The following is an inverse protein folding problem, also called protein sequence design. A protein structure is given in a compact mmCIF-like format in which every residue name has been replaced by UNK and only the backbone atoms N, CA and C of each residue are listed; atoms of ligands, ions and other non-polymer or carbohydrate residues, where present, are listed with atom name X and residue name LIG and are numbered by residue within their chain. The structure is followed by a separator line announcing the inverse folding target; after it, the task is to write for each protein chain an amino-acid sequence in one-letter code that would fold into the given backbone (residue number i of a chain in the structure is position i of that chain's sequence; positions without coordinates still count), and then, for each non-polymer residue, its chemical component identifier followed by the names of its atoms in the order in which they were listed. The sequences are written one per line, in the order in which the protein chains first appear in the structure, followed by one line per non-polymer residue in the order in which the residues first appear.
data_IF_721352524998
#
_entry.id   IF_721352524998
#
_cell.length_a   1.000
_cell.length_b   1.000
_cell.length_c   1.000
_cell.angle_alpha   90.00
_cell.angle_beta   90.00
_cell.angle_gamma   90.00
#
_symmetry.space_group_name_H-M   'P 1'
#
loop_
_entity.id
_entity.type
_entity.pdbx_description
1 polymer ?
#
# COMPACT_ATOMS: atom_id res chain seq x y z
N UNK A 1 -5.57 -27.38 -1.86
CA UNK A 1 -4.91 -26.33 -1.02
C UNK A 1 -5.88 -26.24 -0.01
N UNK A 2 -5.48 -25.82 1.29
CA UNK A 2 -6.76 -26.10 2.20
C UNK A 2 -7.20 -24.16 1.97
N UNK A 3 -8.12 -23.72 2.13
CA UNK A 3 -9.18 -22.50 1.91
C UNK A 3 -7.75 -21.48 2.72
N UNK A 4 -7.24 -20.43 2.26
CA UNK A 4 -6.76 -19.29 3.68
C UNK A 4 -7.30 -18.98 4.61
N UNK A 5 -6.55 -19.34 5.74
CA UNK A 5 -6.73 -18.78 6.62
C UNK A 5 -5.31 -17.69 7.54
N UNK A 6 -6.02 -16.56 8.16
CA UNK A 6 -5.05 -16.05 8.82
C UNK A 6 -4.20 -16.98 9.87
N UNK A 7 -3.06 -16.65 10.49
CA UNK A 7 -2.17 -17.37 11.47
C UNK A 7 -2.82 -17.04 13.08
N UNK A 8 -3.92 -15.85 13.23
CA UNK A 8 -4.89 -15.62 14.05
C UNK A 8 -6.04 -14.61 13.83
N UNK A 9 -6.22 -13.76 14.71
CA UNK A 9 -7.56 -12.80 14.49
C UNK A 9 -6.68 -11.54 13.93
N UNK A 10 -7.50 -11.19 12.87
CA UNK A 10 -7.19 -10.43 11.81
C UNK A 10 -7.95 -9.26 12.28
N UNK A 11 -8.75 -9.18 13.01
CA UNK A 11 -9.36 -8.14 14.07
C UNK A 11 -9.53 -8.59 15.32
N UNK A 12 -9.12 -7.39 16.33
CA UNK A 12 -9.56 -7.96 17.96
C UNK A 12 -10.75 -7.18 17.96
N UNK A 13 -10.59 -7.69 19.75
CA UNK A 13 -12.34 -7.48 20.31
C UNK A 13 -13.00 -5.94 19.59
N UNK A 14 -11.75 -5.28 20.04
CA UNK A 14 -12.18 -3.94 19.98
C UNK A 14 -12.19 -3.23 18.93
N UNK A 15 -12.50 -4.10 17.78
CA UNK A 15 -12.14 -4.07 16.16
C UNK A 15 -10.96 -3.23 15.91
N UNK A 16 -9.97 -3.05 16.50
CA UNK A 16 -8.81 -3.05 15.72
C UNK A 16 -7.99 -3.99 15.17
N UNK A 17 -7.02 -3.82 14.01
CA UNK A 17 -7.13 -4.48 12.75
C UNK A 17 -4.95 -4.71 13.61
N UNK A 18 -5.28 -6.05 13.33
CA UNK A 18 -3.65 -6.58 13.68
C UNK A 18 -3.04 -7.10 12.29
N UNK A 19 -2.25 -6.03 12.24
CA UNK A 19 -1.51 -6.26 11.13
C UNK A 19 -0.79 -7.32 10.45
N UNK A 20 -0.04 -7.97 11.67
CA UNK A 20 0.96 -9.00 10.78
C UNK A 20 -0.15 -10.03 10.45
N UNK A 21 -1.28 -10.79 11.06
CA UNK A 21 -2.67 -11.41 10.89
C UNK A 21 -3.05 -10.87 9.72
N UNK A 22 -3.36 -9.53 9.16
CA UNK A 22 -3.58 -9.03 7.79
C UNK A 22 -2.59 -9.25 6.88
N UNK A 23 -1.46 -9.30 6.96
CA UNK A 23 -0.62 -9.31 5.64
C UNK A 23 -0.08 -10.85 5.50
N UNK A 24 -0.01 -11.72 6.91
CA UNK A 24 0.38 -13.53 6.80
C UNK A 24 -1.08 -13.48 5.73
N UNK A 25 -2.67 -12.81 6.10
CA UNK A 25 -3.77 -13.77 5.27
C UNK A 25 -3.53 -13.16 3.85
N UNK A 26 -2.84 -12.18 3.52
CA UNK A 26 -2.85 -11.57 1.97
C UNK A 26 -1.79 -12.27 1.36
N UNK A 27 -0.52 -12.93 1.95
CA UNK A 27 0.46 -13.65 1.52
C UNK A 27 -0.43 -15.10 1.15
N UNK A 28 -1.30 -15.67 2.06
CA UNK A 28 -2.07 -16.83 1.89
C UNK A 28 -3.15 -16.60 1.07
N UNK A 29 -3.43 -15.61 0.50
CA UNK A 29 -4.52 -15.46 -0.78
C UNK A 29 -3.76 -15.43 -1.89
N UNK A 30 -2.68 -14.67 -2.01
CA UNK A 30 -2.28 -14.75 -3.19
C UNK A 30 -1.59 -16.24 -3.91
N UNK A 31 -1.10 -17.01 -2.71
CA UNK A 31 -0.51 -18.57 -2.95
C UNK A 31 -1.83 -19.40 -3.13
N UNK A 32 -3.19 -19.18 -2.65
CA UNK A 32 -4.10 -20.19 -3.19
C UNK A 32 -4.76 -19.57 -3.98
N UNK A 33 -4.66 -18.84 -4.83
CA UNK A 33 -4.89 -18.07 -5.83
C UNK A 33 -4.53 -18.21 -7.29
N UNK A 34 -2.61 -18.15 -7.07
CA UNK A 34 -2.14 -18.95 -7.91
C UNK A 34 -2.33 -20.51 -7.96
N UNK A 35 -2.20 -21.31 -6.78
CA UNK A 35 -2.49 -22.86 -7.23
C UNK A 35 -4.04 -22.88 -7.75
N UNK A 36 -4.93 -22.09 -7.34
CA UNK A 36 -6.14 -22.42 -7.97
C UNK A 36 -6.10 -21.73 -9.85
N UNK A 37 -5.42 -21.18 -9.97
CA UNK A 37 -5.16 -20.88 -11.39
C UNK A 37 -4.59 -21.90 -12.28
N UNK A 38 -3.72 -22.72 -11.72
CA UNK A 38 -2.45 -23.61 -12.00
C UNK A 38 -3.71 -25.12 -12.08
N UNK A 39 -4.39 -25.14 -11.34
CA UNK A 39 -5.14 -26.46 -11.16
C UNK A 39 -6.47 -26.49 -11.97
N UNK A 40 -7.01 -25.37 -11.84
CA UNK A 40 -8.26 -25.40 -12.77
C UNK A 40 -7.99 -24.93 -13.88
N UNK A 41 -7.34 -24.16 -14.10
CA UNK A 41 -7.26 -23.12 -15.96
C UNK A 41 -5.46 -23.28 -16.56
N UNK A 42 -4.87 -24.13 -15.81
CA UNK A 42 -3.50 -24.61 -16.48
C UNK A 42 -2.48 -23.40 -16.20
N UNK A 43 -2.65 -22.23 -15.86
CA UNK A 43 -2.58 -20.99 -15.80
C UNK A 43 -1.33 -20.91 -14.44
N UNK A 44 -0.02 -21.41 -15.32
CA UNK A 44 0.94 -21.52 -13.67
C UNK A 44 1.83 -20.02 -13.55
N UNK A 45 2.00 -19.66 -12.36
CA UNK A 45 2.20 -17.88 -12.18
C UNK A 45 2.12 -17.67 -11.09
N UNK A 46 3.48 -17.44 -10.37
CA UNK A 46 3.91 -16.51 -8.73
C UNK A 46 2.97 -15.45 -9.13
N UNK A 47 2.24 -15.50 -7.77
CA UNK A 47 1.80 -14.33 -6.87
C UNK A 47 2.44 -14.43 -5.69
N UNK A 48 2.82 -12.72 -5.62
CA UNK A 48 3.00 -12.64 -4.17
C UNK A 48 2.02 -11.23 -3.50
N UNK A 49 1.37 -10.92 -2.31
CA UNK A 49 0.94 -10.14 -1.84
C UNK A 49 1.07 -9.66 -0.43
N UNK A 50 1.19 -8.65 0.20
CA UNK A 50 1.37 -7.88 1.52
C UNK A 50 0.50 -6.44 1.05
N UNK A 51 0.55 -5.73 2.75
CA UNK A 51 -0.21 -4.74 3.16
C UNK A 51 0.28 -4.06 2.54
N UNK A 52 -0.30 -3.03 1.48
CA UNK A 52 -0.50 -1.30 0.87
C UNK A 52 -1.18 -0.15 2.17
N UNK A 53 -0.44 0.53 2.01
CA UNK A 53 -0.84 2.06 2.42
C UNK A 53 -0.12 2.07 3.77
N UNK A 54 -0.46 3.48 4.71
CA UNK A 54 -0.27 3.67 5.90
C UNK A 54 -0.56 2.98 7.03
N UNK A 55 -1.68 1.65 6.60
CA UNK A 55 -2.21 1.27 7.53
C UNK A 55 -0.69 0.48 8.52
N UNK A 56 0.65 0.40 8.17
CA UNK A 56 1.21 -0.06 9.26
C UNK A 56 1.89 1.25 9.92
N UNK A 57 1.46 1.86 9.64
CA UNK A 57 2.48 3.46 10.58
C UNK A 57 1.70 3.61 11.92
N UNK A 58 0.14 2.36 12.51
CA UNK A 58 0.03 2.99 13.18
C UNK A 58 -0.38 1.77 14.21
N UNK A 59 0.72 0.57 14.12
CA UNK A 59 0.39 -0.08 15.23
C UNK A 59 1.22 -0.03 16.40
N UNK A 60 0.90 -0.95 17.48
CA UNK A 60 2.11 -0.60 18.88
C UNK A 60 2.25 -2.21 18.44
N UNK A 61 4.20 -2.83 19.22
CA UNK A 61 5.06 -3.77 18.79
C UNK A 61 4.34 -4.91 18.82
N UNK A 62 2.71 -5.24 18.72
CA UNK A 62 2.15 -6.59 18.48
C UNK A 62 1.32 -6.69 17.44
N UNK A 63 1.66 -5.49 16.69
CA UNK A 63 0.93 -5.28 15.34
C UNK A 63 -0.51 -4.80 15.71
N UNK A 64 -0.66 -4.73 16.47
CA UNK A 64 -2.51 -4.17 16.54
C UNK A 64 -2.37 -2.95 16.46
N UNK A 65 -3.20 -2.43 15.29
CA UNK A 65 -3.25 -0.61 14.82
C UNK A 65 -3.78 -0.11 16.28
N UNK A 66 -3.46 1.47 16.17
CA UNK A 66 -3.95 2.41 17.65
C UNK A 66 -5.13 2.23 17.30
N UNK A 67 -5.36 2.51 15.79
CA UNK A 67 -6.70 3.43 15.72
C UNK A 67 -7.66 1.83 14.58
N UNK A 68 -8.90 2.02 14.69
CA UNK A 68 -9.75 1.31 13.83
C UNK A 68 -8.96 1.72 11.64
N UNK A 69 -8.93 0.48 11.11
CA UNK A 69 -8.84 1.04 10.12
C UNK A 69 -10.23 0.45 9.00
N UNK A 70 -10.51 1.86 8.32
CA UNK A 70 -11.17 1.48 7.44
C UNK A 70 -11.34 0.76 5.67
N UNK A 71 -10.38 0.78 5.72
CA UNK A 71 -9.93 0.93 4.35
C UNK A 71 -8.60 0.03 4.63
N UNK A 72 -8.85 -1.27 3.49
CA UNK A 72 -7.80 -2.59 3.47
C UNK A 72 -7.14 -2.32 2.54
N UNK A 73 -6.19 -2.25 2.30
CA UNK A 73 -5.24 -2.57 0.94
C UNK A 73 -4.08 -3.07 1.09
N UNK A 74 -4.30 -3.93 -0.38
CA UNK A 74 -3.03 -4.68 -0.48
C UNK A 74 -2.28 -4.61 -1.67
N UNK A 75 -1.32 -4.94 -2.17
CA UNK A 75 -0.22 -5.06 -3.44
C UNK A 75 -0.01 -6.37 -3.79
N UNK A 76 -0.29 -6.97 -5.08
CA UNK A 76 -0.27 -8.03 -5.21
C UNK A 76 0.36 -7.47 -6.81
N UNK A 77 1.62 -9.04 -7.10
CA UNK A 77 2.72 -9.04 -7.89
C UNK A 77 1.95 -9.95 -9.07
N UNK A 78 1.93 -9.34 -10.18
CA UNK A 78 1.86 -10.54 -11.19
C UNK A 78 3.22 -11.13 -12.16
N UNK A 79 3.80 -11.52 -12.97
CA UNK A 79 4.53 -11.74 -13.60
C UNK A 79 4.11 -11.31 -15.16
N UNK A 80 5.25 -10.26 -15.50
CA UNK A 80 5.25 -9.98 -17.15
C UNK A 80 5.57 -10.73 -18.07
N UNK A 81 4.81 -10.84 -19.25
CA UNK A 81 5.40 -11.99 -20.69
C UNK A 81 5.11 -12.95 -19.94
N UNK A 82 3.96 -12.99 -19.22
CA UNK A 82 3.39 -14.46 -18.54
C UNK A 82 0.70 -14.89 -19.23
N UNK A 83 1.01 -15.98 -18.93
CA UNK A 83 -0.10 -16.23 -19.38
C UNK A 83 -1.16 -15.32 -18.71
N UNK A 84 -1.56 -14.15 -18.14
CA UNK A 84 -1.66 -13.10 -17.67
C UNK A 84 -1.99 -12.11 -18.84
N UNK A 85 -1.04 -11.68 -20.09
CA UNK A 85 -1.09 -10.74 -20.33
C UNK A 85 -2.63 -11.22 -21.27
N UNK A 86 -3.43 -12.13 -21.45
CA UNK A 86 -4.31 -12.34 -22.05
C UNK A 86 -5.43 -11.58 -21.23
N UNK A 87 -6.34 -10.97 -22.18
CA UNK A 87 -7.47 -10.37 -21.09
C UNK A 87 -8.73 -11.48 -20.71
N UNK A 88 -8.62 -12.47 -20.94
CA UNK A 88 -9.49 -13.58 -20.42
C UNK A 88 -9.08 -14.50 -19.83
N UNK A 89 -7.57 -14.44 -19.08
CA UNK A 89 -7.23 -15.18 -17.96
C UNK A 89 -6.54 -14.31 -17.12
N UNK A 90 -6.79 -12.47 -17.04
CA UNK A 90 -6.70 -12.29 -16.19
C UNK A 90 -8.59 -11.93 -15.73
N UNK A 91 -9.61 -11.98 -16.24
CA UNK A 91 -10.66 -12.22 -15.99
C UNK A 91 -10.83 -13.49 -15.10
N UNK A 92 -10.25 -14.69 -15.54
CA UNK A 92 -10.25 -15.94 -14.43
C UNK A 92 -9.60 -15.60 -13.25
N UNK A 93 -8.39 -15.11 -13.22
CA UNK A 93 -7.53 -14.53 -12.25
C UNK A 93 -8.22 -13.91 -11.15
N UNK A 94 -8.80 -12.59 -11.96
CA UNK A 94 -9.90 -11.69 -10.99
C UNK A 94 -11.13 -12.30 -10.60
N UNK A 95 -12.06 -13.17 -11.14
CA UNK A 95 -12.56 -14.50 -10.65
C UNK A 95 -12.59 -14.99 -9.29
N UNK A 96 -11.00 -15.70 -9.28
CA UNK A 96 -10.40 -16.68 -8.46
C UNK A 96 -10.16 -15.91 -7.42
N UNK A 97 -9.62 -14.67 -7.51
CA UNK A 97 -8.77 -13.58 -6.44
C UNK A 97 -10.32 -13.21 -5.83
N UNK A 98 -11.26 -12.56 -6.26
CA UNK A 98 -12.42 -11.95 -5.49
C UNK A 98 -12.80 -12.97 -4.15
N UNK A 99 -13.26 -14.28 -4.98
CA UNK A 99 -14.23 -15.21 -4.32
C UNK A 99 -13.63 -15.51 -3.14
N UNK A 100 -11.99 -15.58 -3.36
CA UNK A 100 -11.05 -16.19 -2.46
C UNK A 100 -10.56 -15.03 -1.69
N UNK A 101 -10.87 -13.90 -1.62
CA UNK A 101 -11.25 -12.93 -0.50
C UNK A 101 -12.32 -12.58 0.06
N UNK A 102 -13.58 -12.75 -0.46
CA UNK A 102 -14.95 -13.41 0.18
C UNK A 102 -14.69 -14.36 1.33
N UNK A 103 -14.39 -15.69 0.48
CA UNK A 103 -13.53 -16.21 1.78
C UNK A 103 -13.02 -16.56 2.60
N UNK A 104 -11.82 -16.11 2.50
CA UNK A 104 -11.04 -15.64 3.74
C UNK A 104 -11.33 -14.54 4.58
N UNK A 105 -12.01 -13.60 4.53
CA UNK A 105 -12.80 -12.19 5.11
C UNK A 105 -13.84 -13.33 5.86
N UNK A 106 -14.78 -14.17 5.12
CA UNK A 106 -15.56 -14.00 5.91
C UNK A 106 -15.76 -14.36 7.58
N UNK A 107 -14.83 -15.86 7.55
CA UNK A 107 -14.22 -16.08 9.12
C UNK A 107 -14.65 -14.88 10.52
N UNK A 108 -13.59 -13.81 9.74
CA UNK A 108 -13.34 -12.41 10.51
C UNK A 108 -14.30 -11.27 9.97
N UNK A 109 -15.42 -11.94 9.82
CA UNK A 109 -17.04 -10.97 9.75
C UNK A 109 -16.68 -10.09 9.08
N UNK A 110 -16.28 -10.20 7.49
CA UNK A 110 -16.60 -9.52 6.48
C UNK A 110 -17.38 -9.78 5.45
N UNK A 111 -18.56 -9.39 4.58
CA UNK A 111 -19.01 -9.65 4.07
C UNK A 111 -18.82 -9.17 2.46
N UNK A 112 -17.92 -9.53 1.91
CA UNK A 112 -17.34 -8.60 0.78
C UNK A 112 -18.24 -8.71 -0.64
N UNK A 113 -18.48 -7.65 -1.30
CA UNK A 113 -19.44 -7.25 -2.30
C UNK A 113 -18.03 -6.75 -3.69
N UNK A 114 -18.23 -7.34 -4.72
CA UNK A 114 -16.72 -7.15 -5.71
C UNK A 114 -18.02 -5.93 -6.37
N UNK A 115 -17.71 -4.42 -6.39
CA UNK A 115 -18.27 -3.47 -7.24
C UNK A 115 -17.52 -3.31 -8.07
N UNK A 116 -16.13 -3.11 -8.53
CA UNK A 116 -15.63 -3.20 -9.57
C UNK A 116 -14.08 -3.81 -9.72
N UNK A 117 -13.51 -3.81 -10.71
CA UNK A 117 -12.12 -4.32 -11.03
C UNK A 117 -11.84 -4.07 -12.97
N UNK A 118 -10.15 -3.64 -12.63
CA UNK A 118 -9.67 -3.25 -13.73
C UNK A 118 -9.66 -1.66 -13.98
N UNK A 119 -10.16 -0.71 -12.30
CA UNK A 119 -10.04 0.54 -12.35
C UNK A 119 -8.26 0.63 -12.56
N UNK A 120 -7.42 2.00 -13.37
CA UNK A 120 -6.35 2.09 -13.83
C UNK A 120 -5.92 3.06 -12.39
N UNK A 121 -4.77 2.77 -11.69
CA UNK A 121 -4.00 3.46 -11.09
C UNK A 121 -3.52 4.99 -11.97
N UNK A 122 -3.61 6.47 -11.39
CA UNK A 122 -3.08 7.14 -12.13
C UNK A 122 -1.35 7.14 -11.46
N UNK A 123 -0.54 7.72 -12.95
CA UNK A 123 0.05 7.77 -13.13
C UNK A 123 1.35 6.38 -12.96
N UNK A 124 0.32 5.43 -13.13
CA UNK A 124 0.72 3.99 -13.45
C UNK A 124 1.29 3.98 -15.40
N UNK A 125 2.46 3.17 -15.54
CA UNK A 125 2.63 2.64 -16.84
C UNK A 125 1.82 2.85 -17.85
N UNK A 126 1.91 3.65 -18.88
CA UNK A 126 0.56 3.49 -20.32
C UNK A 126 0.43 2.41 -20.62
N UNK A 127 1.63 1.30 -20.89
CA UNK A 127 1.61 0.28 -21.23
C UNK A 127 0.71 -1.04 -21.09
N UNK A 128 1.21 -1.15 -19.37
CA UNK A 128 0.72 -1.66 -18.63
C UNK A 128 0.40 -0.89 -17.09
N UNK A 129 -0.74 -0.42 -17.31
CA UNK A 129 -1.32 0.39 -15.81
C UNK A 129 -1.08 -0.46 -14.88
N UNK A 130 -1.56 -0.15 -13.86
CA UNK A 130 -1.51 -1.12 -12.32
C UNK A 130 -3.40 -0.78 -12.21
N UNK A 131 -3.62 -1.89 -12.17
CA UNK A 131 -5.34 -2.18 -12.15
C UNK A 131 -5.73 -2.36 -10.73
N UNK A 132 -6.68 -2.39 -10.12
CA UNK A 132 -7.60 -2.22 -9.19
C UNK A 132 -8.69 -3.64 -8.95
N UNK A 133 -8.67 -4.31 -7.85
CA UNK A 133 -9.66 -4.86 -7.48
C UNK A 133 -10.86 -4.32 -6.69
N UNK A 134 -12.10 -4.03 -6.46
CA UNK A 134 -12.56 -3.16 -5.20
C UNK A 134 -13.55 -3.54 -5.14
N UNK A 135 -13.85 -4.15 -3.74
CA UNK A 135 -14.52 -4.86 -3.01
C UNK A 135 -15.13 -4.45 -1.65
N UNK A 136 -16.75 -4.02 -1.21
CA UNK A 136 -17.34 -3.51 -0.26
C UNK A 136 -17.58 -4.72 1.06
N UNK A 137 -17.51 -3.76 1.94
CA UNK A 137 -17.90 -5.23 3.35
C UNK A 137 -20.07 -4.74 3.58
N UNK A 138 -20.38 -5.12 3.09
CA UNK A 138 -21.85 -5.36 3.50
C UNK A 138 -22.28 -4.74 4.97
N UNK A 139 -21.29 -5.14 5.88
CA UNK A 139 -21.46 -4.84 7.42
C UNK A 139 -20.71 -3.57 7.81
N UNK A 140 -20.11 -3.10 6.83
CA UNK A 140 -19.61 -1.52 7.26
C UNK A 140 -18.25 -2.28 7.95
N UNK A 141 -17.79 -2.44 8.48
CA UNK A 141 -16.91 -2.99 9.56
C UNK A 141 -15.86 -2.41 8.71
N UNK A 142 -15.26 -2.37 7.70
CA UNK A 142 -15.02 -1.66 7.03
C UNK A 142 -15.15 -0.54 5.87
N UNK A 143 -14.77 0.12 5.14
CA UNK A 143 -15.35 0.22 3.89
C UNK A 143 -15.31 0.04 2.82
N UNK A 144 -13.56 -0.76 3.01
CA UNK A 144 -13.27 -1.28 1.04
C UNK A 144 -12.73 -2.15 1.41
N UNK A 145 -11.94 -3.10 0.88
CA UNK A 145 -10.61 -4.27 0.85
C UNK A 145 -10.44 -3.98 -0.79
N UNK A 146 -8.96 -3.68 -1.41
CA UNK A 146 -8.98 -3.05 -2.23
C UNK A 146 -7.24 -3.62 -2.54
N UNK A 147 -7.95 -4.54 -3.35
CA UNK A 147 -6.19 -5.56 -4.35
C UNK A 147 -5.53 -4.07 -5.15
N UNK A 148 -4.60 -4.16 -5.06
CA UNK A 148 -3.66 -3.11 -5.97
C UNK A 148 -2.89 -4.39 -7.00
N UNK A 149 -3.21 -4.60 -8.30
CA UNK A 149 -2.67 -5.31 -9.09
C UNK A 149 -1.49 -4.81 -10.13
N UNK A 150 -0.31 -4.87 -9.59
CA UNK A 150 1.23 -4.62 -9.85
C UNK A 150 1.87 -5.50 -11.31
N UNK A 151 2.59 -5.32 -11.83
CA UNK A 151 3.26 -5.67 -12.71
C UNK A 151 4.88 -6.51 -12.40
N UNK A 152 5.12 -7.25 -12.79
CA UNK A 152 6.88 -7.27 -12.60
C UNK A 152 6.83 -8.98 -11.21
N UNK A 153 7.31 -9.92 -11.46
CA UNK A 153 7.52 -11.10 -10.08
C UNK A 153 8.58 -10.17 -8.84
N UNK A 154 8.26 -8.95 -8.50
CA UNK A 154 9.38 -8.56 -7.89
C UNK A 154 8.16 -9.40 -6.39
N UNK A 155 8.88 -8.47 -5.37
CA UNK A 155 8.64 -8.61 -4.35
C UNK A 155 7.41 -7.75 -3.74
N UNK A 156 6.46 -8.27 -2.79
CA UNK A 156 5.43 -6.86 -2.44
C UNK A 156 6.28 -5.78 -1.94
N UNK A 157 7.32 -5.64 -0.76
CA UNK A 157 8.38 -5.05 -0.04
C UNK A 157 8.74 -4.05 -1.55
N UNK A 158 9.15 -4.98 -2.60
CA UNK A 158 10.03 -3.81 -3.59
C UNK A 158 8.68 -3.01 -4.41
N UNK A 159 7.58 -3.45 -4.22
CA UNK A 159 6.05 -2.94 -4.87
C UNK A 159 5.92 -2.01 -3.99
N UNK A 160 5.85 -1.52 -2.43
CA UNK A 160 5.37 -0.91 -2.11
C UNK A 160 6.62 0.36 -2.34
N UNK A 161 7.80 -0.04 -2.46
CA UNK A 161 8.56 1.28 -2.43
C UNK A 161 8.08 1.95 -4.02
N UNK A 162 8.17 0.70 -4.16
CA UNK A 162 8.05 1.68 -6.51
C UNK A 162 6.85 2.22 -6.55
N UNK A 163 5.46 1.94 -5.94
CA UNK A 163 4.41 2.53 -5.74
C UNK A 163 4.08 3.67 -4.92
N UNK A 164 5.58 3.92 -4.03
CA UNK A 164 5.82 5.57 -3.39
C UNK A 164 6.08 6.24 -4.94
N UNK A 165 6.80 5.90 -5.88
CA UNK A 165 6.86 7.00 -7.08
C UNK A 165 5.54 7.89 -7.37
N UNK A 166 4.47 6.50 -7.48
CA UNK A 166 3.28 7.33 -8.41
C UNK A 166 2.87 8.18 -7.13
N UNK A 167 2.44 7.36 -5.97
CA UNK A 167 2.06 8.09 -4.76
C UNK A 167 2.59 9.60 -4.95
N UNK A 168 4.02 9.47 -4.55
CA UNK A 168 4.71 11.14 -4.57
C UNK A 168 4.14 11.90 -5.75
N UNK A 169 4.03 11.13 -6.77
CA UNK A 169 3.78 12.63 -7.97
C UNK A 169 2.14 12.61 -7.73
N UNK A 170 1.19 12.11 -7.54
CA UNK A 170 -0.33 12.22 -7.20
C UNK A 170 -0.30 13.19 -6.01
N UNK A 171 0.57 13.13 -4.89
CA UNK A 171 0.45 14.06 -3.63
C UNK A 171 0.96 15.38 -4.25
N UNK A 172 2.06 15.53 -5.71
CA UNK A 172 2.29 16.90 -5.80
C UNK A 172 1.30 17.56 -6.84
N UNK A 173 0.33 16.92 -7.27
CA UNK A 173 -1.07 17.04 -8.15
C UNK A 173 -1.72 18.27 -7.01
N UNK A 174 -1.97 17.62 -5.70
CA UNK A 174 -2.65 18.26 -4.78
C UNK A 174 -1.78 19.39 -3.50
N UNK A 175 -0.05 19.17 -3.62
CA UNK A 175 0.81 19.81 -2.62
C UNK A 175 1.57 20.73 -3.57
N UNK A 176 1.17 21.56 -4.48
CA UNK A 176 1.72 21.96 -5.55
C UNK A 176 1.80 23.82 -5.11
N UNK A 177 3.08 23.95 -4.93
CA UNK A 177 3.39 25.11 -4.38
C UNK A 177 2.88 26.51 -5.18
N UNK A 178 2.80 26.38 -6.99
CA UNK A 178 2.27 27.22 -7.20
C UNK A 178 1.20 27.36 -7.62
N UNK A 179 0.27 26.28 -6.69
CA UNK A 179 -1.44 26.07 -7.18
C UNK A 179 -1.87 26.57 -6.01
N UNK A 180 -1.46 26.66 -4.78
CA UNK A 180 -1.74 26.42 -3.55
C UNK A 180 -2.79 25.14 -3.21
N UNK A 181 -3.56 25.58 -2.27
CA UNK A 181 -4.66 24.15 -1.61
C UNK A 181 -5.84 24.00 -2.57
N UNK A 182 -5.49 22.93 -3.05
CA UNK A 182 -6.74 22.42 -4.25
C UNK A 182 -8.11 21.78 -4.05
N UNK A 183 -7.47 21.15 -2.46
CA UNK A 183 -8.35 20.16 -1.79
C UNK A 183 -9.41 21.05 -0.77
N UNK A 184 -11.14 21.00 -1.14
CA UNK A 184 -11.71 21.53 0.20
C UNK A 184 -12.40 20.61 0.95
N UNK A 185 -12.41 18.93 0.33
CA UNK A 185 -13.38 18.40 1.45
C UNK A 185 -12.24 17.77 2.24
N UNK A 186 -12.72 17.67 3.89
CA UNK A 186 -12.13 17.43 4.65
C UNK A 186 -11.58 15.88 4.58
N UNK A 187 -12.30 14.93 4.21
CA UNK A 187 -12.07 13.74 4.21
C UNK A 187 -11.33 13.33 3.07
N UNK A 188 -11.19 14.02 1.91
CA UNK A 188 -9.89 14.26 1.03
C UNK A 188 -8.71 14.57 1.42
N UNK A 189 -8.80 15.45 2.37
CA UNK A 189 -7.61 15.96 2.90
C UNK A 189 -7.12 15.48 3.96
N UNK A 190 -8.04 14.63 4.56
CA UNK A 190 -7.43 13.74 5.52
C UNK A 190 -6.56 12.24 4.58
N UNK A 191 -6.88 12.28 3.54
CA UNK A 191 -6.43 11.54 3.09
C UNK A 191 -5.10 11.24 2.51
N UNK A 192 -5.58 12.62 1.80
CA UNK A 192 -4.00 13.13 1.30
C UNK A 192 -2.80 13.32 2.70
N UNK A 193 -2.85 13.73 3.55
CA UNK A 193 -2.11 13.63 4.79
C UNK A 193 -1.64 12.39 5.19
N UNK A 194 -2.58 11.58 5.21
CA UNK A 194 -2.31 10.05 5.40
C UNK A 194 -1.29 9.34 4.69
N UNK A 195 -1.21 10.12 3.11
CA UNK A 195 -0.67 9.54 2.53
C UNK A 195 1.15 10.38 1.99
N UNK A 196 0.90 11.48 2.53
CA UNK A 196 1.99 12.02 3.06
C UNK A 196 3.14 11.44 3.92
N UNK A 197 2.29 11.17 4.99
CA UNK A 197 3.06 10.47 6.17
C UNK A 197 3.44 9.03 5.95
N UNK A 198 2.63 8.08 4.72
CA UNK A 198 2.79 6.80 3.82
C UNK A 198 3.91 7.01 2.94
N UNK A 199 4.69 8.00 2.49
CA UNK A 199 5.76 8.30 1.38
C UNK A 199 6.33 8.46 2.22
N UNK A 200 6.39 9.24 3.09
CA UNK A 200 8.08 9.95 4.47
C UNK A 200 7.87 7.99 5.06
N UNK A 201 7.78 7.53 5.76
CA UNK A 201 7.83 6.34 6.75
C UNK A 201 8.30 5.20 5.62
N UNK A 202 7.98 5.28 4.67
CA UNK A 202 8.39 4.13 3.21
C UNK A 202 9.98 4.72 3.30
N UNK A 203 9.72 6.12 2.93
CA UNK A 203 11.58 6.79 2.17
C UNK A 203 11.99 6.80 3.28
N UNK A 204 12.04 6.62 4.33
CA UNK A 204 12.49 7.48 5.84
C UNK A 204 14.38 7.06 5.86
N UNK A 205 14.38 5.65 5.36
CA UNK A 205 16.03 5.33 5.43
C UNK A 205 16.55 5.62 4.69
N UNK A 206 15.61 6.40 3.19
CA UNK A 206 16.32 6.75 1.77
C UNK A 206 16.72 8.26 2.30
N UNK A 207 15.92 8.99 2.19
CA UNK A 207 16.34 10.86 2.87
C UNK A 207 17.76 10.84 3.60
N UNK A 208 18.23 11.92 2.65
CA UNK A 208 19.49 12.35 3.77
C UNK A 208 18.63 13.26 4.97
N UNK A 209 19.91 13.50 6.09
CA UNK A 209 20.16 13.77 7.03
C UNK A 209 19.28 15.32 7.61
N UNK A 210 19.65 16.34 5.81
CA UNK A 210 19.28 17.78 6.47
C UNK A 210 17.15 17.39 6.13
N UNK A 211 16.92 16.66 4.97
CA UNK A 211 15.34 16.74 4.53
C UNK A 211 14.48 15.73 6.08
N UNK A 212 15.27 14.68 6.55
CA UNK A 212 15.17 14.59 7.83
C UNK A 212 14.72 15.15 9.42
N UNK A 213 15.66 16.46 9.05
CA UNK A 213 15.85 17.42 10.28
C UNK A 213 14.66 18.44 10.16
N UNK A 214 14.03 18.53 9.00
CA UNK A 214 13.76 19.48 8.35
C UNK A 214 12.01 18.42 8.40
N UNK A 215 11.80 17.41 8.22
CA UNK A 215 10.80 16.31 8.23
C UNK A 215 9.80 15.71 8.98
N UNK A 216 10.98 15.56 10.11
CA UNK A 216 10.61 14.73 11.16
C UNK A 216 9.64 15.51 12.19
N UNK A 217 9.89 16.64 12.65
CA UNK A 217 8.56 17.46 13.20
C UNK A 217 7.97 17.71 12.79
N UNK A 218 7.06 17.61 11.64
CA UNK A 218 6.23 17.66 10.78
C UNK A 218 5.43 16.61 10.85
N UNK A 219 5.83 15.81 10.01
CA UNK A 219 5.45 14.38 10.72
C UNK A 219 4.90 13.97 11.71
N UNK A 220 5.92 14.13 12.67
CA UNK A 220 5.52 13.70 13.87
C UNK A 220 4.18 14.68 14.89
N UNK A 221 3.94 15.91 14.09
CA UNK A 221 3.05 16.81 14.23
C UNK A 221 1.52 16.33 13.69
N UNK A 222 1.67 15.86 12.54
CA UNK A 222 0.59 15.11 11.74
C UNK A 222 0.39 14.09 12.21
N UNK A 223 1.01 12.78 12.45
CA UNK A 223 0.76 11.52 13.44
C UNK A 223 -0.18 11.67 14.54
N UNK A 224 0.54 12.95 15.33
CA UNK A 224 0.02 13.06 16.64
C UNK A 224 -1.61 13.37 16.39
N UNK A 225 -1.71 14.62 15.61
CA UNK A 225 -3.04 15.27 14.87
C UNK A 225 -4.11 13.72 14.61
N UNK A 226 -3.47 12.82 13.91
CA UNK A 226 -4.61 11.45 13.50
C UNK A 226 -4.82 10.35 14.64
N UNK A 227 -3.70 10.93 15.57
CA UNK A 227 -3.71 9.41 16.44
C UNK A 227 -4.63 10.48 17.28
N UNK A 228 -4.99 11.95 17.55
CA UNK A 228 -6.51 12.83 18.58
C UNK A 228 -7.28 12.34 17.38
N UNK A 229 -7.35 12.21 16.39
CA UNK A 229 -8.58 11.85 15.30
C UNK A 229 -9.03 12.90 13.97
N UNK A 230 -8.01 13.97 14.57
CA UNK A 230 -8.46 14.84 13.36
C UNK A 230 -9.43 15.51 12.51
N UNK A 231 -10.57 15.36 13.96
CA UNK A 231 -12.27 15.55 13.33
C UNK A 231 -12.80 17.15 13.01
N UNK A 232 -11.63 18.02 13.50
CA UNK A 232 -12.05 19.44 13.13
C UNK A 232 -11.78 20.38 11.91
N UNK A 233 -12.59 21.03 11.28
CA UNK A 233 -12.39 21.16 9.75
C UNK A 233 -11.33 22.20 9.56
N UNK A 234 -11.04 23.45 10.47
CA UNK A 234 -10.31 24.28 10.74
C UNK A 234 -8.99 23.49 10.87
N UNK A 235 -8.71 22.72 11.91
CA UNK A 235 -7.04 21.68 12.25
C UNK A 235 -6.88 21.04 11.00
N UNK A 236 -8.16 20.60 10.08
CA UNK A 236 -7.87 19.94 9.10
C UNK A 236 -6.60 20.55 7.93
N UNK A 237 -7.49 21.97 7.56
CA UNK A 237 -7.00 22.53 6.96
C UNK A 237 -5.69 23.32 7.22
N UNK A 238 -5.58 24.13 8.23
CA UNK A 238 -4.66 24.42 8.82
C UNK A 238 -2.81 23.28 8.55
N UNK A 239 -3.98 21.56 8.99
CA UNK A 239 -2.56 21.17 8.52
C UNK A 239 -2.16 20.82 7.10
N UNK A 240 -3.17 20.81 6.15
CA UNK A 240 -3.02 20.91 4.96
C UNK A 240 -2.30 22.32 4.46
N UNK A 241 -2.29 23.36 4.79
CA UNK A 241 -1.41 24.57 4.60
C UNK A 241 -0.27 24.23 5.29
N UNK A 242 -0.26 24.14 6.35
CA UNK A 242 1.45 23.46 6.68
C UNK A 242 1.95 22.87 5.82
N UNK A 243 1.42 21.36 5.21
CA UNK A 243 2.48 20.36 4.88
C UNK A 243 2.56 20.80 3.59
N UNK A 244 1.86 21.72 2.59
CA UNK A 244 1.99 22.07 1.52
C UNK A 244 2.83 23.25 1.75
N UNK A 245 3.42 23.71 2.75
CA UNK A 245 4.06 24.75 2.98
C UNK A 245 5.62 24.24 2.92
N UNK A 246 5.23 23.38 3.40
CA UNK A 246 6.84 23.05 3.88
C UNK A 246 7.53 22.51 2.71
N UNK A 247 6.58 21.79 1.65
CA UNK A 247 7.44 21.24 0.51
C UNK A 247 8.05 20.04 0.58
N UNK A 248 7.56 19.38 1.56
CA UNK A 248 8.04 17.74 1.83
C UNK A 248 7.84 17.11 0.62
N UNK A 249 6.53 16.81 -0.24
CA UNK A 249 6.70 16.22 -1.32
C UNK A 249 7.85 16.73 -2.24
N UNK A 250 8.41 17.17 -2.60
CA UNK A 250 9.50 17.96 -3.50
C UNK A 250 10.69 17.00 -2.78
N UNK A 251 10.87 16.70 -1.48
CA UNK A 251 12.20 16.08 -0.91
C UNK A 251 11.57 14.76 -1.16
N UNK A 252 10.64 14.15 -0.90
CA UNK A 252 9.90 12.75 -1.40
C UNK A 252 10.71 12.68 -2.86
N UNK A 253 10.35 13.76 -3.67
CA UNK A 253 10.37 13.86 -5.24
C UNK A 253 12.13 13.36 -5.38
N UNK A 254 12.74 14.82 -4.99
CA UNK A 254 14.43 14.29 -5.06
C UNK A 254 14.90 12.81 -4.54
N UNK A 255 14.49 12.65 -3.34
CA UNK A 255 14.85 11.62 -2.58
C UNK A 255 14.92 9.81 -3.83
N UNK A 256 14.01 10.12 -4.30
CA UNK A 256 13.43 9.05 -5.47
C UNK A 256 14.45 9.36 -6.41
N UNK A 257 14.54 10.50 -6.92
CA UNK A 257 15.39 11.13 -8.09
C UNK A 257 16.95 10.70 -8.05
N UNK A 258 17.36 10.79 -7.07
CA UNK A 258 18.63 10.34 -6.16
C UNK A 258 19.40 8.55 -6.66
N UNK A 259 17.82 7.99 -6.36
CA UNK A 259 18.44 6.68 -7.11
C UNK A 259 18.15 6.46 -7.81
N UNK A 260 17.15 6.72 -8.70
CA UNK A 260 16.79 6.34 -10.18
C UNK A 260 17.36 7.00 -11.30
N UNK A 261 17.78 7.84 -11.21
CA UNK A 261 18.15 9.26 -11.98
C UNK A 261 19.97 8.10 -12.85
N UNK A 262 20.29 7.54 -11.94
CA UNK A 262 21.88 6.74 -12.58
C UNK A 262 21.24 5.68 -13.62
N UNK A 263 20.15 5.05 -13.20
CA UNK A 263 19.59 4.25 -14.53
C UNK A 263 18.85 5.16 -15.97
N UNK A 264 18.86 6.37 -16.13
CA UNK A 264 17.95 6.99 -16.77
C UNK A 264 16.99 6.77 -16.49
N UNK A 265 16.24 6.88 -15.44
CA UNK A 265 15.15 6.29 -15.26
C UNK A 265 14.91 8.09 -14.68
N UNK A 266 13.54 8.77 -15.06
CA UNK A 266 12.97 9.92 -14.63
C UNK A 266 11.54 9.82 -14.06
N UNK A 267 11.65 9.87 -12.67
CA UNK A 267 10.76 9.52 -11.99
C UNK A 267 9.12 10.55 -12.07
N UNK A 268 9.64 11.45 -12.58
CA UNK A 268 8.14 12.50 -12.64
C UNK A 268 7.75 12.23 -14.22
N UNK A 269 7.92 10.93 -14.61
CA UNK A 269 7.56 10.41 -15.88
C UNK A 269 7.78 9.12 -15.89
N UNK A 270 7.50 8.11 -15.33
CA UNK A 270 7.01 7.19 -14.65
C UNK A 270 6.32 6.26 -15.24
N UNK A 271 5.36 7.18 -16.09
CA UNK A 271 4.11 6.48 -17.26
C UNK A 271 4.82 6.13 -18.53
N UNK A 272 6.09 6.83 -18.68
CA UNK A 272 7.14 6.22 -20.08
C UNK A 272 8.16 5.70 -19.72
N UNK A 273 8.02 5.19 -18.44
CA UNK A 273 9.02 3.79 -18.43
C UNK A 273 9.24 2.62 -19.31
N UNK A 274 10.26 2.16 -19.40
CA UNK A 274 10.38 0.83 -20.31
C UNK A 274 9.28 0.04 -19.68
N UNK A 275 9.06 -1.32 -20.40
CA UNK A 275 7.81 -2.11 -19.61
C UNK A 275 8.65 -2.60 -18.85
N UNK A 276 10.00 -3.63 -19.03
CA UNK A 276 10.92 -4.22 -17.97
C UNK A 276 11.01 -3.41 -16.91
N UNK A 277 10.95 -2.11 -16.55
CA UNK A 277 11.32 -1.35 -15.42
C UNK A 277 10.31 -1.05 -14.63
N UNK A 278 8.77 -1.81 -15.37
CA UNK A 278 7.46 -1.53 -14.10
C UNK A 278 8.30 -2.36 -12.80
N UNK A 279 7.82 -1.70 -11.88
CA UNK A 279 7.65 -2.35 -10.69
C UNK A 279 9.44 -2.86 -10.44
N UNK A 280 10.50 -2.39 -10.61
CA UNK A 280 11.68 -2.64 -10.48
C UNK A 280 12.25 -1.17 -9.76
N UNK A 281 13.25 -1.59 -8.49
CA UNK A 281 13.24 -1.20 -7.55
C UNK A 281 14.84 -1.20 -7.58
N UNK A 282 15.83 0.30 -7.89
CA UNK A 282 17.52 -0.04 -8.25
C UNK A 282 18.18 -0.93 -6.19
N UNK A 283 18.73 -1.43 -6.29
CA UNK A 283 19.46 -2.34 -5.54
C UNK A 283 19.88 -1.08 -4.30
N UNK A 284 20.59 -0.43 -4.44
CA UNK A 284 20.95 1.00 -3.46
C UNK A 284 19.71 1.30 -2.62
N UNK A 285 18.35 0.99 -3.10
CA UNK A 285 16.97 1.37 -2.61
C UNK A 285 16.98 0.33 -1.76
N UNK A 286 16.88 -1.11 -2.20
CA UNK A 286 16.07 -2.06 -1.57
C UNK A 286 16.56 -2.35 -0.24
N UNK A 287 18.33 -2.43 -0.31
CA UNK A 287 19.42 -2.74 0.89
C UNK A 287 19.04 -1.24 2.17
N UNK A 288 17.89 -0.59 1.63
CA UNK A 288 17.81 0.81 2.45
C UNK A 288 16.52 0.23 3.13
N UNK A 289 15.41 0.28 2.41
CA UNK A 289 14.20 0.03 2.41
C UNK A 289 13.11 -1.51 2.78
N UNK A 290 14.19 -2.24 1.98
CA UNK A 290 13.61 -3.63 2.58
C UNK A 290 13.61 -4.25 3.49
N UNK A 291 14.92 -4.15 4.44
CA UNK A 291 15.34 -4.66 5.76
C UNK A 291 14.17 -4.18 7.01
N UNK A 292 14.02 -2.81 6.96
CA UNK A 292 13.16 -2.45 7.85
C UNK A 292 11.61 -2.72 7.92
N UNK A 293 10.57 -3.25 6.62
CA UNK A 293 9.42 -3.53 6.62
C UNK A 293 10.02 -5.08 6.94
N UNK A 294 10.88 -5.52 6.52
CA UNK A 294 10.99 -6.70 7.20
C UNK A 294 11.22 -7.46 8.75
N UNK A 295 11.63 -6.56 8.94
CA UNK A 295 12.16 -6.45 10.59
C UNK A 295 10.79 -5.72 10.87
N UNK A 296 9.99 -4.97 10.90
CA UNK A 296 8.97 -5.13 11.12
C UNK A 296 7.61 -5.65 11.40
N UNK A 297 7.65 -6.44 10.61
CA UNK A 297 6.63 -7.99 10.59
C UNK A 297 7.71 -8.93 11.10
N UNK A 298 8.66 -9.12 11.35
CA UNK A 298 8.91 -10.01 12.31
C UNK A 298 9.22 -9.83 13.69
N UNK A 299 9.16 -8.56 14.17
CA UNK A 299 9.10 -7.96 15.85
C UNK A 299 7.34 -8.35 15.92
N UNK A 300 6.23 -8.32 15.12
CA UNK A 300 5.16 -8.14 15.46
C UNK A 300 5.20 -9.91 15.64
N UNK A 301 5.74 -10.80 14.56
CA UNK A 301 5.39 -12.34 14.65
C UNK A 301 6.30 -12.52 16.15
N UNK A 302 7.43 -12.09 16.32
CA UNK A 302 8.41 -12.98 17.86
C UNK A 302 7.51 -12.53 18.99
N UNK A 303 7.09 -11.17 18.93
CA UNK A 303 6.16 -10.71 19.96
C UNK A 303 4.69 -11.33 20.73
N UNK A 304 3.99 -11.65 19.56
CA UNK A 304 3.17 -12.61 19.23
C UNK A 304 3.26 -13.74 19.81
N UNK A 305 4.64 -14.70 19.81
CA UNK A 305 4.93 -16.09 19.78
C UNK A 305 5.33 -15.61 21.07
N UNK A 306 5.57 -14.68 21.83
CA UNK A 306 5.83 -15.02 23.12
C UNK A 306 4.60 -15.50 24.09
N UNK A 307 4.76 -16.20 24.81
CA UNK A 307 3.76 -16.45 25.85
C UNK A 307 3.35 -14.74 26.82
N UNK A 308 2.35 -15.20 26.95
CA UNK A 308 2.40 -13.73 27.61
C UNK A 308 2.77 -13.95 29.26
N UNK A 309 4.01 -12.74 29.44
CA UNK A 309 4.46 -12.36 30.68
C UNK A 309 3.21 -11.99 31.78
#
# INVERSE_FOLDING_TARGET
MERPKASGAVFTADQRTNLYYLNDLYGKIARYVSHQLRERYKIDVPITSGIWGGTYLIADSMGQSKRRIWRLNCIVNLPQNSPLDQHENMEKLVTVYHQTMKDAFKPHGLTLELQMWGGRLPHSNKTRPNITIHMEDVNERVRWVRPILVWNESTWEQSVIHDTIRLTKELKNSLNLDQGPVLTDPQEIKYLLQDVVTAYRTLEKAHDADFIEHAEPIIKDMVEQFMAGLTDFEQIRDLYQKVLDSALVYGYEQTLSNHYSPFGLDVASVESWPVEKINWVPDTLQEKLIPPIQELFATFKSNLEQPNA
#
